data_IF_982290606594
#
_entry.id   IF_982290606594
#
_cell.length_a   1.000
_cell.length_b   1.000
_cell.length_c   1.000
_cell.angle_alpha   90.00
_cell.angle_beta   90.00
_cell.angle_gamma   90.00
#
_symmetry.space_group_name_H-M   'P 1'
#
loop_
_entity.id
_entity.type
_entity.pdbx_description
1 polymer ?
#
# COMPACT_ATOMS: atom_id res chain seq x y z
N UNK A 1 -16.75 -26.40 -32.21
CA UNK A 1 -16.78 -25.12 -31.78
C UNK A 1 -15.44 -24.98 -30.65
N UNK A 2 -14.45 -23.82 -31.09
CA UNK A 2 -13.08 -23.84 -30.75
C UNK A 2 -13.82 -23.04 -28.48
N UNK A 3 -13.02 -23.04 -27.75
CA UNK A 3 -13.18 -22.57 -26.61
C UNK A 3 -12.98 -21.45 -26.66
N UNK A 4 -14.17 -20.26 -26.20
CA UNK A 4 -13.87 -19.25 -26.31
C UNK A 4 -12.91 -18.72 -25.29
N UNK A 5 -11.53 -18.35 -25.63
CA UNK A 5 -10.80 -17.69 -25.04
C UNK A 5 -11.30 -16.45 -24.64
N UNK A 6 -11.65 -16.13 -23.21
CA UNK A 6 -11.94 -14.95 -22.70
C UNK A 6 -10.69 -14.37 -22.46
N UNK A 7 -10.40 -13.23 -23.37
CA UNK A 7 -9.80 -12.11 -23.53
C UNK A 7 -9.96 -11.50 -21.42
N UNK A 8 -8.62 -11.57 -20.92
CA UNK A 8 -8.81 -10.74 -19.69
C UNK A 8 -9.01 -9.06 -19.75
N UNK A 9 -10.46 -9.13 -19.35
CA UNK A 9 -10.82 -7.40 -19.14
C UNK A 9 -9.95 -6.68 -18.48
N UNK A 10 -8.68 -6.04 -18.79
CA UNK A 10 -7.89 -5.08 -18.29
C UNK A 10 -8.88 -4.10 -16.96
N UNK A 11 -8.27 -3.99 -16.50
CA UNK A 11 -8.59 -3.50 -15.41
C UNK A 11 -9.85 -4.18 -14.02
N UNK A 12 -9.43 -5.07 -12.93
CA UNK A 12 -10.31 -5.31 -12.31
C UNK A 12 -11.08 -4.36 -11.37
N UNK A 13 -11.19 -3.12 -11.25
CA UNK A 13 -11.87 -2.34 -10.69
C UNK A 13 -12.06 -1.18 -11.32
N UNK A 14 -13.43 -0.73 -11.15
CA UNK A 14 -14.32 0.12 -11.62
C UNK A 14 -13.41 1.63 -11.49
N UNK A 15 -13.28 2.70 -12.37
CA UNK A 15 -13.22 3.50 -11.80
C UNK A 15 -14.03 4.52 -11.58
N UNK A 16 -15.39 4.29 -12.00
CA UNK A 16 -16.60 4.84 -11.93
C UNK A 16 -16.90 5.20 -10.50
N UNK A 17 -17.14 6.46 -10.11
CA UNK A 17 -17.32 6.91 -9.02
C UNK A 17 -18.87 6.29 -8.15
N UNK A 18 -19.58 6.13 -9.67
CA UNK A 18 -21.16 5.92 -9.48
C UNK A 18 -21.47 4.00 -9.20
N UNK A 19 -20.05 3.74 -8.69
CA UNK A 19 -20.08 2.25 -8.65
C UNK A 19 -20.12 1.61 -7.02
N UNK A 20 -19.87 3.17 -6.63
CA UNK A 20 -20.10 3.04 -5.02
C UNK A 20 -18.51 3.11 -4.35
N UNK A 21 -18.69 2.67 -2.85
CA UNK A 21 -17.45 2.58 -2.54
C UNK A 21 -16.64 1.44 -2.57
N UNK A 22 -15.21 1.33 -2.41
CA UNK A 22 -14.01 0.14 -2.48
C UNK A 22 -14.20 -0.52 -1.33
N UNK A 23 -14.19 -1.25 -0.53
CA UNK A 23 -14.22 -2.17 0.96
C UNK A 23 -13.24 -3.15 0.32
N UNK A 24 -12.28 -3.20 1.28
CA UNK A 24 -11.09 -3.84 1.33
C UNK A 24 -11.04 -4.48 3.05
N UNK A 25 -10.11 -5.49 2.94
CA UNK A 25 -9.90 -5.96 4.45
C UNK A 25 -7.99 -6.79 4.89
N UNK A 26 -8.47 -7.81 4.30
CA UNK A 26 -7.50 -8.90 3.91
C UNK A 26 -6.25 -8.71 2.81
N UNK A 27 -5.33 -9.12 2.84
CA UNK A 27 -4.59 -8.92 2.04
C UNK A 27 -4.68 -10.32 0.88
N UNK A 28 -5.95 -11.01 1.08
CA UNK A 28 -5.64 -12.05 0.46
C UNK A 28 -6.74 -12.19 -0.77
N UNK A 29 -7.64 -10.83 -0.41
CA UNK A 29 -9.03 -10.48 -0.95
C UNK A 29 -8.34 -10.10 -2.76
N UNK A 30 -8.95 -11.13 -3.43
CA UNK A 30 -8.42 -10.98 -4.78
C UNK A 30 -8.31 -9.30 -5.46
N UNK A 31 -9.38 -8.87 -6.03
CA UNK A 31 -9.22 -6.98 -6.39
C UNK A 31 -9.06 -6.71 -5.14
N UNK A 32 -8.70 -6.62 -4.08
CA UNK A 32 -8.70 -5.00 -3.06
C UNK A 32 -7.31 -5.82 -2.22
N UNK A 33 -6.97 -6.86 -2.05
CA UNK A 33 -5.85 -7.10 -1.00
C UNK A 33 -4.59 -5.94 -1.07
N UNK A 34 -4.35 -5.69 -1.85
CA UNK A 34 -3.17 -4.56 -2.40
C UNK A 34 -3.66 -3.65 -1.56
N UNK A 35 -4.72 -3.23 -1.25
CA UNK A 35 -4.96 -1.95 -0.37
C UNK A 35 -4.85 -2.41 1.63
N UNK A 36 -4.59 -3.51 1.91
CA UNK A 36 -4.61 -4.27 2.86
C UNK A 36 -2.66 -4.05 3.08
N UNK A 37 -2.51 -3.04 4.68
CA UNK A 37 -1.46 -3.16 5.17
C UNK A 37 -0.78 -4.48 5.35
N UNK A 38 -1.36 -5.65 5.68
CA UNK A 38 -1.01 -6.86 5.36
C UNK A 38 -0.25 -7.30 4.10
N UNK A 39 -0.62 -6.80 3.19
CA UNK A 39 -0.08 -7.47 1.91
C UNK A 39 1.65 -7.36 1.67
N UNK A 40 1.86 -8.55 1.20
CA UNK A 40 3.14 -9.09 1.06
C UNK A 40 4.10 -8.78 -0.22
N UNK A 41 3.44 -9.61 -1.14
CA UNK A 41 3.43 -9.31 -2.84
C UNK A 41 4.39 -8.30 -3.13
N UNK A 42 4.63 -7.24 -2.64
CA UNK A 42 5.16 -5.68 -3.33
C UNK A 42 5.70 -5.31 -1.96
N UNK A 43 6.97 -5.84 -1.63
CA UNK A 43 7.73 -5.32 -0.55
C UNK A 43 8.15 -3.69 -1.06
N UNK A 44 8.47 -2.76 -0.24
CA UNK A 44 9.03 -1.62 -0.79
C UNK A 44 10.50 -1.30 0.28
N UNK A 45 10.89 0.01 -0.40
CA UNK A 45 11.84 0.74 0.40
C UNK A 45 11.20 1.95 0.95
N UNK A 46 11.72 2.70 1.96
CA UNK A 46 11.44 3.58 2.51
C UNK A 46 12.26 4.87 1.94
N UNK A 47 11.44 6.29 1.97
CA UNK A 47 12.53 7.62 1.40
C UNK A 47 13.45 7.45 2.20
N UNK A 48 14.38 6.99 1.30
CA UNK A 48 15.52 7.63 2.07
C UNK A 48 15.88 9.32 1.40
N UNK A 49 16.35 10.00 2.76
CA UNK A 49 16.46 11.26 2.06
C UNK A 49 17.97 11.51 1.97
N UNK A 50 18.86 10.66 2.45
CA UNK A 50 19.90 10.68 1.78
C UNK A 50 20.74 9.35 0.82
N UNK A 51 20.65 9.77 -0.89
CA UNK A 51 21.10 8.64 -1.28
C UNK A 51 22.25 8.64 -1.25
N UNK A 52 23.28 8.74 -0.46
CA UNK A 52 25.00 8.27 -0.38
C UNK A 52 24.70 7.52 1.20
N UNK A 53 23.61 7.51 1.94
CA UNK A 53 23.53 6.65 2.93
C UNK A 53 23.06 4.87 2.75
N UNK A 54 23.89 4.64 3.20
CA UNK A 54 23.57 2.72 3.03
C UNK A 54 22.69 2.66 4.42
N UNK A 55 21.54 3.38 4.39
CA UNK A 55 20.64 2.95 5.76
C UNK A 55 19.34 2.97 5.22
N UNK A 56 18.88 2.68 3.54
CA UNK A 56 17.24 3.07 3.10
C UNK A 56 16.82 1.26 3.48
N UNK A 57 15.88 0.93 4.11
CA UNK A 57 15.27 0.05 4.77
C UNK A 57 14.13 -0.32 3.89
N UNK A 58 13.95 -2.10 3.71
CA UNK A 58 13.13 -2.72 3.11
C UNK A 58 11.85 -3.38 3.87
N UNK A 59 10.85 -3.08 3.90
CA UNK A 59 10.03 -3.42 4.78
C UNK A 59 9.47 -4.44 3.89
N UNK A 60 8.76 -5.62 4.59
CA UNK A 60 7.89 -6.54 3.41
C UNK A 60 6.26 -5.90 3.60
N UNK A 61 5.69 -5.50 4.45
CA UNK A 61 4.58 -4.89 4.84
C UNK A 61 4.46 -3.48 4.88
N UNK A 62 2.75 -2.84 4.52
CA UNK A 62 3.16 -1.25 5.83
C UNK A 62 3.03 -1.66 6.80
N UNK A 63 2.39 -2.93 7.64
CA UNK A 63 2.31 -2.94 9.06
C UNK A 63 3.72 -2.60 9.51
N UNK A 64 4.95 -3.54 8.93
CA UNK A 64 6.31 -3.67 9.26
C UNK A 64 6.71 -2.38 9.52
N UNK A 65 6.46 -1.28 8.34
CA UNK A 65 6.79 0.08 8.46
C UNK A 65 6.19 0.75 9.90
N UNK A 66 4.83 0.18 9.98
CA UNK A 66 3.82 1.03 10.81
C UNK A 66 4.84 0.72 12.41
N UNK A 67 4.93 -0.14 12.57
CA UNK A 67 5.10 -0.86 13.62
C UNK A 67 6.77 -0.44 14.21
N UNK A 68 7.98 -0.20 13.23
CA UNK A 68 8.78 0.43 13.04
C UNK A 68 8.81 1.52 13.12
N UNK A 69 8.24 2.13 12.96
CA UNK A 69 8.38 4.00 12.84
C UNK A 69 7.39 3.98 14.09
N UNK A 70 6.73 3.34 14.87
CA UNK A 70 5.88 3.41 16.44
C UNK A 70 7.31 3.32 17.26
N UNK A 71 8.11 2.34 17.01
CA UNK A 71 9.09 1.64 17.83
C UNK A 71 10.34 3.14 17.86
N UNK A 72 10.52 3.62 16.90
CA UNK A 72 11.64 4.80 16.84
C UNK A 72 10.73 5.88 17.35
N UNK A 73 9.75 6.44 17.33
CA UNK A 73 8.68 6.97 17.80
C UNK A 73 9.08 7.69 19.64
N UNK A 74 9.00 6.41 20.00
CA UNK A 74 9.41 6.17 21.13
C UNK A 74 10.64 5.76 21.95
N UNK A 75 11.93 5.96 21.07
CA UNK A 75 13.41 5.65 21.13
C UNK A 75 13.39 4.12 21.70
N UNK A 76 13.29 3.21 21.05
CA UNK A 76 12.81 1.57 21.22
C UNK A 76 13.74 1.15 20.01
N UNK A 77 14.84 1.18 20.04
CA UNK A 77 15.60 0.88 18.68
C UNK A 77 16.08 -0.64 18.76
N UNK A 78 15.58 -1.34 19.42
CA UNK A 78 15.91 -2.90 19.87
C UNK A 78 14.49 -3.70 19.54
N UNK A 79 13.20 -2.91 19.56
CA UNK A 79 12.37 -3.23 18.92
C UNK A 79 11.71 -2.47 17.45
N UNK A 80 12.52 -1.68 17.17
CA UNK A 80 12.49 -1.27 15.71
C UNK A 80 13.36 -2.37 14.61
N UNK A 81 14.43 -2.64 15.17
CA UNK A 81 15.18 -3.34 14.42
C UNK A 81 14.50 -5.08 15.06
N UNK A 82 14.24 -5.01 15.87
CA UNK A 82 13.60 -6.66 15.71
C UNK A 82 12.27 -6.85 14.89
N UNK A 83 11.22 -5.86 14.73
CA UNK A 83 10.57 -5.85 13.46
C UNK A 83 10.92 -5.95 12.05
N UNK A 84 11.89 -5.17 11.37
CA UNK A 84 12.39 -5.73 10.54
C UNK A 84 13.14 -6.99 10.34
N UNK A 85 12.94 -7.63 11.11
CA UNK A 85 13.51 -9.13 11.29
C UNK A 85 12.84 -10.08 11.20
N UNK A 86 11.38 -9.41 11.23
CA UNK A 86 9.96 -10.29 11.02
C UNK A 86 10.08 -10.79 9.94
N UNK A 87 9.74 -11.92 9.29
CA UNK A 87 9.11 -12.22 7.99
C UNK A 87 8.04 -12.08 7.67
N UNK A 88 7.16 -11.89 6.36
CA UNK A 88 5.96 -11.26 6.03
C UNK A 88 5.64 -13.07 5.01
N UNK A 89 3.88 -13.07 6.01
CA UNK A 89 3.06 -12.87 6.75
C UNK A 89 3.23 -12.99 7.61
N UNK A 90 3.59 -12.30 8.95
CA UNK A 90 3.58 -12.57 10.27
C UNK A 90 2.65 -11.45 11.38
N UNK A 91 1.19 -11.50 11.24
CA UNK A 91 0.28 -10.79 12.10
C UNK A 91 0.61 -10.48 13.14
N UNK A 92 0.78 -12.37 13.70
CA UNK A 92 0.69 -12.20 15.60
C UNK A 92 2.01 -11.58 15.78
N UNK A 93 3.25 -11.66 15.37
CA UNK A 93 4.31 -11.90 15.61
C UNK A 93 4.80 -10.01 15.31
N UNK A 94 4.98 -9.70 14.47
CA UNK A 94 4.87 -7.74 14.70
C UNK A 94 3.90 -7.12 15.55
N UNK A 95 2.24 -7.56 15.41
CA UNK A 95 1.58 -6.86 16.93
C UNK A 95 2.33 -7.50 18.30
N UNK A 96 2.58 -7.92 17.91
CA UNK A 96 3.31 -8.17 19.42
C UNK A 96 4.64 -7.66 20.05
N UNK A 97 5.46 -7.16 19.12
CA UNK A 97 6.70 -6.65 18.99
C UNK A 97 6.15 -5.12 19.15
N UNK A 98 5.16 -4.61 18.37
CA UNK A 98 4.39 -3.24 18.37
C UNK A 98 3.44 -3.24 19.88
N UNK A 99 3.22 -4.07 20.89
CA UNK A 99 2.58 -4.07 21.68
C UNK A 99 3.70 -3.80 22.83
N UNK A 100 5.22 -4.22 22.71
CA UNK A 100 6.22 -4.45 23.52
C UNK A 100 6.80 -2.76 23.48
N UNK A 101 6.49 -2.18 22.51
CA UNK A 101 7.40 -0.69 22.39
C UNK A 101 7.63 -0.15 23.99
N UNK A 102 8.64 0.22 24.53
CA UNK A 102 8.68 0.87 25.67
C UNK A 102 8.35 2.49 25.47
N UNK A 103 8.52 3.47 26.56
CA UNK A 103 7.83 4.37 26.62
C UNK A 103 6.72 4.92 26.24
N UNK A 104 5.49 4.24 25.70
CA UNK A 104 4.74 4.18 24.84
C UNK A 104 3.86 5.29 25.45
N UNK A 105 3.25 6.49 24.85
CA UNK A 105 2.59 7.75 24.98
C UNK A 105 1.16 7.46 24.14
N UNK A 106 0.09 7.17 24.05
CA UNK A 106 -1.54 7.03 23.73
C UNK A 106 -1.63 8.36 22.85
N UNK A 107 -1.45 9.20 23.69
CA UNK A 107 -1.69 10.67 22.82
C UNK A 107 -0.75 11.01 21.90
N UNK A 108 0.51 10.88 22.31
CA UNK A 108 1.82 11.06 21.09
C UNK A 108 1.73 10.28 19.89
N UNK A 109 1.37 8.88 20.24
CA UNK A 109 1.15 7.89 19.25
C UNK A 109 -0.28 8.05 18.24
N UNK A 110 -1.36 8.98 19.25
CA UNK A 110 -2.37 9.23 18.67
C UNK A 110 -2.48 10.86 17.30
N UNK A 111 -1.35 11.40 17.80
CA UNK A 111 -1.39 12.79 17.22
C UNK A 111 -0.18 12.23 16.26
N UNK A 112 0.59 10.77 16.22
CA UNK A 112 1.66 11.07 14.72
C UNK A 112 1.38 9.73 13.76
N UNK A 113 0.39 8.62 14.52
CA UNK A 113 0.07 7.46 13.92
C UNK A 113 -0.58 7.43 12.38
N UNK A 114 -0.93 8.27 12.04
CA UNK A 114 -1.70 8.82 10.53
C UNK A 114 -0.48 9.49 9.56
N UNK A 115 0.37 10.08 10.14
CA UNK A 115 1.40 11.10 9.34
C UNK A 115 2.43 9.30 8.98
N UNK A 116 2.83 8.98 10.13
CA UNK A 116 3.46 7.45 9.92
C UNK A 116 2.88 6.61 8.81
N UNK A 117 1.42 6.30 8.56
CA UNK A 117 0.45 5.04 8.40
C UNK A 117 0.23 5.80 6.64
N UNK A 118 0.48 7.36 6.55
CA UNK A 118 0.35 7.57 5.11
C UNK A 118 1.50 7.84 4.36
N UNK A 119 3.09 8.01 5.13
CA UNK A 119 4.58 7.47 4.61
C UNK A 119 4.64 6.43 4.48
N UNK A 120 4.33 5.62 5.06
CA UNK A 120 4.56 4.53 4.66
C UNK A 120 3.80 3.51 3.81
N UNK A 121 2.45 3.79 3.46
CA UNK A 121 1.49 3.97 2.49
C UNK A 121 2.32 4.54 1.18
N UNK A 122 2.94 5.88 1.15
CA UNK A 122 3.22 6.24 0.20
C UNK A 122 4.25 5.64 -0.35
N UNK A 123 5.20 5.26 0.66
CA UNK A 123 6.01 4.41 -0.16
C UNK A 123 6.05 2.96 -0.65
N UNK A 124 5.25 2.45 -0.10
CA UNK A 124 4.30 0.97 -0.46
C UNK A 124 4.26 1.25 -1.87
N UNK A 125 3.50 1.78 -2.16
CA UNK A 125 3.00 2.49 -3.93
C UNK A 125 4.03 3.31 -4.87
N UNK A 126 4.96 3.44 -4.38
CA UNK A 126 5.97 5.10 -4.85
C UNK A 126 7.21 4.30 -5.03
N UNK A 127 7.83 3.68 -4.02
CA UNK A 127 8.82 2.72 -4.09
C UNK A 127 9.18 1.37 -4.03
N UNK A 128 8.14 0.33 -4.53
CA UNK A 128 8.07 -0.73 -4.58
C UNK A 128 9.77 -1.38 -4.80
N UNK A 129 10.12 -2.38 -4.06
CA UNK A 129 11.36 -3.03 -4.50
C UNK A 129 10.68 -4.42 -5.58
N UNK A 130 11.31 -3.99 -7.11
CA UNK A 130 10.70 -4.71 -8.01
C UNK A 130 12.36 -5.70 -8.04
N UNK A 131 12.35 -6.88 -8.36
CA UNK A 131 13.54 -8.01 -8.77
C UNK A 131 14.21 -7.37 -10.41
N UNK A 132 15.23 -6.94 -10.11
CA UNK A 132 15.81 -6.82 -11.53
C UNK A 132 15.35 -7.95 -12.28
N UNK A 133 14.88 -8.15 -13.58
CA UNK A 133 15.10 -8.91 -14.61
C UNK A 133 16.50 -9.20 -15.01
N UNK A 134 17.14 -10.30 -14.58
CA UNK A 134 18.85 -10.82 -15.01
C UNK A 134 19.03 -10.62 -15.87
N UNK A 135 18.42 -9.44 -17.07
CA UNK A 135 19.03 -8.74 -18.30
C UNK A 135 20.08 -8.28 -18.14
N UNK A 136 21.43 -8.10 -18.44
CA UNK A 136 22.29 -6.89 -19.10
C UNK A 136 21.38 -6.59 -20.42
N UNK A 137 21.29 -5.15 -20.02
CA UNK A 137 21.01 -4.39 -21.18
C UNK A 137 22.13 -2.88 -21.00
N UNK A 138 23.14 -3.03 -21.13
CA UNK A 138 24.42 -2.39 -21.65
C UNK A 138 23.43 -1.24 -22.87
N UNK A 139 22.18 -0.23 -23.03
CA UNK A 139 21.47 -0.34 -23.77
C UNK A 139 22.65 1.36 -23.92
N UNK A 140 23.92 0.73 -25.02
CA UNK A 140 24.28 2.40 -25.80
C UNK A 140 22.63 3.50 -26.00
N UNK A 141 23.01 4.56 -25.64
CA UNK A 141 22.25 5.66 -26.52
C UNK A 141 21.11 5.87 -25.91
N UNK A 142 20.96 7.16 -25.22
CA UNK A 142 19.90 8.12 -24.06
C UNK A 142 18.35 7.90 -25.47
N UNK A 143 17.63 6.91 -25.60
CA UNK A 143 16.43 7.08 -26.25
C UNK A 143 15.55 6.63 -24.99
N UNK A 144 14.93 7.79 -24.73
CA UNK A 144 13.54 7.69 -23.22
C UNK A 144 13.39 5.96 -22.81
N UNK A 145 14.11 5.41 -21.93
CA UNK A 145 13.10 4.41 -21.11
C UNK A 145 12.02 4.15 -21.01
N UNK A 146 11.35 3.41 -22.37
CA UNK A 146 9.48 3.21 -22.58
C UNK A 146 9.23 2.38 -21.25
N UNK A 147 7.77 3.40 -20.64
CA UNK A 147 7.32 2.99 -19.62
C UNK A 147 7.32 1.47 -19.97
N UNK A 148 7.97 0.09 -19.46
CA UNK A 148 8.03 -0.99 -19.73
C UNK A 148 6.95 -1.59 -18.81
N UNK A 149 5.53 -1.71 -18.88
CA UNK A 149 4.59 -1.97 -18.67
C UNK A 149 5.19 -3.49 -17.57
N UNK A 150 4.35 -3.46 -16.25
CA UNK A 150 4.59 -4.56 -15.40
C UNK A 150 3.58 -5.40 -15.25
N UNK A 151 3.60 -6.54 -14.09
CA UNK A 151 2.23 -7.21 -14.20
C UNK A 151 2.25 -7.12 -12.57
N UNK A 152 1.11 -6.54 -12.15
CA UNK A 152 1.12 -6.15 -10.40
C UNK A 152 -0.46 -7.06 -9.73
N UNK A 153 -0.03 -8.22 -9.21
CA UNK A 153 -1.02 -8.58 -7.95
C UNK A 153 -2.05 -7.92 -7.40
N UNK A 154 -3.39 -7.80 -7.42
CA UNK A 154 -4.07 -7.16 -6.75
C UNK A 154 -4.35 -8.00 -5.05
N UNK A 155 -3.98 -8.72 -4.86
CA UNK A 155 -4.20 -9.66 -3.41
C UNK A 155 -3.03 -10.93 -3.49
N UNK A 156 -2.85 -11.04 -2.27
CA UNK A 156 -1.68 -12.31 -2.31
C UNK A 156 -2.06 -14.00 -2.26
N UNK A 157 -3.70 -14.11 -2.21
CA UNK A 157 -4.14 -14.82 -3.04
C UNK A 157 -4.12 -15.71 -3.97
N UNK A 158 -3.88 -16.99 -4.06
CA UNK A 158 -3.73 -17.73 -5.48
C UNK A 158 -4.77 -17.22 -6.52
N UNK A 159 -5.74 -17.04 -6.46
CA UNK A 159 -6.89 -16.45 -7.63
C UNK A 159 -7.14 -14.95 -7.87
N UNK A 160 -5.74 -14.00 -7.74
CA UNK A 160 -5.92 -12.77 -7.39
C UNK A 160 -5.63 -12.42 -9.21
N UNK A 161 -6.20 -11.86 -9.39
CA UNK A 161 -5.93 -10.89 -10.83
C UNK A 161 -5.17 -10.02 -10.36
N UNK A 162 -4.53 -9.94 -11.46
CA UNK A 162 -3.24 -8.93 -12.05
C UNK A 162 -3.94 -7.73 -12.71
N UNK A 163 -2.78 -6.60 -12.73
CA UNK A 163 -3.33 -5.48 -13.42
C UNK A 163 -1.50 -4.73 -13.99
N UNK A 164 -2.26 -4.24 -15.52
CA UNK A 164 -1.04 -3.94 -16.22
C UNK A 164 -0.35 -2.38 -15.73
N UNK A 165 0.20 -2.17 -15.30
CA UNK A 165 0.82 -0.94 -15.07
C UNK A 165 2.27 -0.53 -15.05
N UNK A 166 2.77 0.81 -15.84
CA UNK A 166 4.33 1.15 -15.49
C UNK A 166 4.81 0.99 -14.27
N UNK A 167 3.80 1.21 -12.98
CA UNK A 167 4.69 1.82 -11.92
C UNK A 167 3.25 1.23 -10.62
N UNK A 168 3.78 0.34 -9.52
CA UNK A 168 2.85 -0.06 -8.61
C UNK A 168 1.68 1.18 -8.16
N UNK A 169 2.10 2.33 -8.18
CA UNK A 169 1.03 3.31 -7.60
C UNK A 169 0.33 3.59 -9.05
N UNK A 170 0.68 2.98 -10.08
CA UNK A 170 -1.17 3.42 -11.41
C UNK A 170 -2.25 2.26 -10.53
N UNK A 171 -1.97 1.35 -10.15
CA UNK A 171 -2.64 0.47 -9.24
C UNK A 171 -3.51 1.27 -8.46
N UNK A 172 -3.09 2.26 -7.30
CA UNK A 172 -3.72 2.91 -6.48
C UNK A 172 -4.36 4.04 -7.09
N UNK A 173 -3.75 4.48 -8.12
CA UNK A 173 -4.28 5.43 -9.05
C UNK A 173 -5.62 5.31 -9.64
N UNK A 174 -5.84 3.92 -10.53
CA UNK A 174 -6.80 2.87 -11.24
C UNK A 174 -8.28 2.55 -10.02
N UNK A 175 -8.28 3.00 -8.94
CA UNK A 175 -9.20 3.39 -7.88
C UNK A 175 -10.19 4.61 -8.49
N UNK A 176 -9.49 5.60 -8.60
CA UNK A 176 -10.29 6.83 -9.42
C UNK A 176 -10.35 8.02 -8.09
N UNK A 177 -11.45 8.29 -8.18
CA UNK A 177 -11.96 9.13 -7.26
C UNK A 177 -12.67 8.16 -6.08
N UNK A 178 -13.71 7.00 -6.20
CA UNK A 178 -14.19 6.10 -5.27
C UNK A 178 -13.63 5.80 -3.74
N UNK A 179 -14.02 5.82 -2.68
CA UNK A 179 -14.24 6.21 -1.78
C UNK A 179 -13.53 4.84 -1.46
N UNK A 180 -12.19 4.32 -0.57
CA UNK A 180 -11.72 3.55 -0.31
C UNK A 180 -11.94 2.98 1.58
N UNK A 181 -12.33 2.21 1.47
CA UNK A 181 -12.95 1.57 3.18
C UNK A 181 -12.44 0.38 3.39
N UNK A 182 -11.53 0.28 4.64
CA UNK A 182 -10.92 -1.01 5.45
C UNK A 182 -12.15 -1.39 6.20
N UNK A 183 -12.69 -2.03 5.87
CA UNK A 183 -14.10 -3.00 6.15
C UNK A 183 -13.94 -4.37 7.05
N UNK A 184 -13.03 -3.80 7.90
CA UNK A 184 -12.25 -4.64 8.93
C UNK A 184 -13.39 -4.64 10.41
N UNK A 185 -14.48 -6.00 10.08
CA UNK A 185 -15.25 -6.06 11.45
C UNK A 185 -14.55 -5.66 12.86
N UNK A 186 -13.23 -5.74 13.10
CA UNK A 186 -12.94 -5.58 14.59
C UNK A 186 -12.24 -4.25 14.77
N UNK A 187 -11.86 -3.46 13.82
CA UNK A 187 -10.92 -2.26 13.91
C UNK A 187 -12.15 -1.02 13.54
N UNK A 188 -12.42 -0.30 14.55
CA UNK A 188 -13.17 0.92 14.28
C UNK A 188 -11.94 2.08 14.75
N UNK A 189 -11.00 1.95 14.37
CA UNK A 189 -9.96 3.45 14.05
C UNK A 189 -9.02 3.05 12.81
N UNK A 190 -8.75 2.28 12.59
CA UNK A 190 -7.90 2.07 10.99
C UNK A 190 -9.41 1.68 10.08
N UNK A 191 -10.44 0.72 10.43
CA UNK A 191 -11.61 0.30 9.67
C UNK A 191 -12.64 0.98 10.17
N UNK A 192 -13.81 0.45 9.34
CA UNK A 192 -15.15 0.67 9.95
C UNK A 192 -15.75 -0.11 10.59
N UNK A 193 -15.27 -1.01 11.73
CA UNK A 193 -16.07 -2.08 12.46
C UNK A 193 -16.53 -2.80 11.74
N UNK A 194 -17.13 -3.14 10.67
CA UNK A 194 -18.04 -3.93 9.82
C UNK A 194 -17.56 -4.47 8.79
N UNK A 195 -17.92 -5.46 8.16
CA UNK A 195 -17.67 -6.26 7.18
C UNK A 195 -18.34 -5.46 6.35
N UNK A 196 -17.63 -5.37 4.49
CA UNK A 196 -18.16 -5.01 3.71
C UNK A 196 -19.80 -5.20 3.09
N UNK A 197 -20.14 -6.17 3.39
CA UNK A 197 -21.41 -6.45 3.03
C UNK A 197 -22.76 -5.84 3.66
N UNK A 198 -22.26 -5.80 5.28
CA UNK A 198 -23.01 -4.96 6.50
C UNK A 198 -22.51 -3.15 6.45
N UNK A 199 -21.43 -2.61 5.98
CA UNK A 199 -21.33 -1.86 5.89
C UNK A 199 -22.04 -0.19 5.41
N UNK A 200 -22.90 -0.46 4.32
CA UNK A 200 -23.37 0.57 3.77
C UNK A 200 -24.47 0.41 4.17
N UNK A 201 -25.16 -0.31 5.15
CA UNK A 201 -26.37 -0.33 6.17
C UNK A 201 -26.23 -0.15 7.68
N UNK A 202 -24.89 0.31 7.91
CA UNK A 202 -24.43 0.92 9.19
C UNK A 202 -23.85 2.12 8.94
N UNK A 203 -23.76 2.80 7.76
CA UNK A 203 -23.14 4.06 7.42
C UNK A 203 -22.98 5.14 8.97
N UNK A 204 -24.22 5.43 9.31
CA UNK A 204 -24.41 6.02 10.61
C UNK A 204 -23.25 5.90 12.08
N UNK A 205 -22.62 4.22 11.64
CA UNK A 205 -22.41 3.74 13.12
C UNK A 205 -20.82 3.12 12.78
N UNK A 206 -20.31 3.58 11.88
CA UNK A 206 -18.64 3.56 11.32
C UNK A 206 -17.68 3.85 12.17
N UNK A 207 -16.74 3.08 12.43
CA UNK A 207 -15.26 3.37 12.73
C UNK A 207 -14.90 4.85 12.32
N UNK A 208 -13.52 5.17 12.48
CA UNK A 208 -12.99 6.52 11.76
C UNK A 208 -12.80 6.20 10.26
N UNK A 209 -12.32 5.13 9.96
CA UNK A 209 -11.65 4.82 8.50
C UNK A 209 -10.47 5.25 8.14
N UNK A 210 -9.56 5.26 9.53
CA UNK A 210 -8.78 6.20 9.12
C UNK A 210 -7.53 5.58 7.90
N UNK A 211 -7.61 4.62 7.81
CA UNK A 211 -6.46 3.80 6.56
C UNK A 211 -7.02 4.21 5.12
N UNK A 212 -8.26 4.52 4.86
CA UNK A 212 -9.23 4.34 3.83
C UNK A 212 -8.79 6.12 3.66
N UNK A 213 -8.68 6.49 4.80
CA UNK A 213 -8.34 8.42 4.53
C UNK A 213 -7.29 8.54 3.87
N UNK A 214 -6.27 7.94 4.90
CA UNK A 214 -4.90 7.72 4.70
C UNK A 214 -4.46 7.53 2.93
N UNK A 215 -5.06 6.42 2.83
CA UNK A 215 -4.64 5.96 1.02
C UNK A 215 -5.04 6.65 0.13
N UNK A 216 -6.54 7.36 0.38
CA UNK A 216 -6.90 8.37 -0.49
C UNK A 216 -6.05 9.88 -0.84
N UNK A 217 -5.82 10.11 0.42
CA UNK A 217 -4.48 11.25 0.92
C UNK A 217 -3.28 10.91 -0.46
N UNK A 218 -2.77 9.91 0.21
CA UNK A 218 -1.43 9.48 -1.02
C UNK A 218 -1.88 9.05 -2.48
N UNK A 219 -3.02 8.59 -2.58
CA UNK A 219 -3.22 8.44 -4.06
C UNK A 219 -3.83 9.98 -4.64
N UNK A 220 -4.23 10.96 -4.06
CA UNK A 220 -4.24 12.34 -4.53
C UNK A 220 -2.95 12.98 -4.84
N UNK A 221 -1.71 12.78 -3.40
CA UNK A 221 -0.68 13.22 -3.76
C UNK A 221 0.24 12.52 -4.85
N UNK A 222 -0.01 11.16 -5.43
CA UNK A 222 0.69 10.73 -6.41
C UNK A 222 0.71 11.05 -7.59
N UNK A 223 -1.25 11.51 -7.87
CA UNK A 223 -1.54 12.07 -8.57
C UNK A 223 -1.14 13.69 -8.95
N UNK A 224 -0.83 14.29 -7.91
CA UNK A 224 -0.60 15.69 -8.03
C UNK A 224 0.95 15.49 -8.42
N UNK A 225 1.74 14.63 -8.25
CA UNK A 225 3.25 14.82 -8.53
C UNK A 225 3.05 14.37 -10.43
N UNK A 226 1.98 13.10 -10.71
CA UNK A 226 1.94 12.71 -12.09
C UNK A 226 1.83 13.85 -12.95
N UNK A 227 0.90 14.97 -12.68
CA UNK A 227 0.59 15.84 -13.33
C UNK A 227 1.86 16.84 -13.03
N UNK A 228 2.56 17.33 -12.43
CA UNK A 228 3.51 18.34 -12.24
C UNK A 228 5.02 17.41 -13.39
N UNK A 229 4.57 16.12 -13.02
CA UNK A 229 6.13 15.90 -14.10
C UNK A 229 5.34 15.56 -15.82
N UNK A 230 4.01 15.87 -15.68
CA UNK A 230 3.88 15.60 -16.79
C UNK A 230 3.33 17.13 -17.66
N UNK A 231 3.31 17.92 -16.57
CA UNK A 231 3.87 19.68 -17.56
C UNK A 231 5.16 20.06 -17.46
N UNK A 232 6.27 19.06 -16.76
CA UNK A 232 7.22 19.73 -16.82
C UNK A 232 7.95 18.82 -17.83
N UNK A 233 7.27 17.71 -18.46
CA UNK A 233 7.80 17.30 -19.64
C UNK A 233 7.39 18.08 -21.13
N UNK A 234 6.27 18.64 -21.21
CA UNK A 234 5.47 19.46 -22.18
C UNK A 234 6.18 21.09 -21.85
N UNK A 235 7.33 21.29 -21.07
CA UNK A 235 7.58 22.55 -21.45
C UNK A 235 8.54 22.59 -22.33
#
# INVERSE_FOLDING_TARGET
MPPTSRTPTNTPLSPDPESGPIYFWRPGEPTTGFLSQWYASVPFRDRDRDPSSSSSKIYATAEHYMMHHKALLFNDAEIAEAILAVPAPSPKETKSLGRAVRNFDQAVWERERERIVREGSWCKFNLPVVEEDDGKLEGKDGEAREKRERIWSLGDGEDAPVMRAARFRDVLLATGTRELVEASPFDRIWGIGFGAKEAGKRRGKWGLNLLGKCLMEVREELRREAEAAEAERGK
#
